data_IF_065237696815
#
_entry.id   IF_065237696815
#
_cell.length_a   1.000
_cell.length_b   1.000
_cell.length_c   1.000
_cell.angle_alpha   90.00
_cell.angle_beta   90.00
_cell.angle_gamma   90.00
#
_symmetry.space_group_name_H-M   'P 1'
#
loop_
_entity.id
_entity.type
_entity.pdbx_description
1 polymer ?
#
# COMPACT_ATOMS: atom_id res chain seq x y z
N UNK A 1 -5.28 -11.07 0.10
CA UNK A 1 -4.05 -9.81 0.89
C UNK A 1 -2.92 -9.43 0.14
N UNK A 2 -3.05 -7.56 -0.35
CA UNK A 2 -2.08 -7.36 -1.04
C UNK A 2 -0.82 -6.87 -0.52
N UNK A 3 -0.06 -6.54 -1.23
CA UNK A 3 1.49 -6.66 -0.88
C UNK A 3 1.21 -4.62 -0.99
N UNK A 4 1.90 -3.86 0.12
CA UNK A 4 2.07 -2.70 -0.40
C UNK A 4 3.29 -2.07 -0.04
N UNK A 5 4.33 -1.45 -0.80
CA UNK A 5 5.68 -1.23 -0.41
C UNK A 5 5.59 0.36 0.21
N UNK A 6 5.73 0.39 1.01
CA UNK A 6 5.89 1.84 1.86
C UNK A 6 6.82 2.78 1.10
N UNK A 7 6.40 4.40 0.84
CA UNK A 7 7.10 4.90 -0.02
C UNK A 7 7.52 6.19 0.50
N UNK A 8 6.74 6.44 1.74
CA UNK A 8 6.64 7.65 2.40
C UNK A 8 6.46 7.25 4.01
N UNK A 9 7.51 7.32 4.56
CA UNK A 9 7.61 7.02 6.74
C UNK A 9 6.16 7.63 6.92
N UNK A 10 5.43 6.79 7.46
CA UNK A 10 4.12 6.99 8.46
C UNK A 10 4.18 6.21 9.59
N UNK A 11 3.44 7.17 10.62
CA UNK A 11 2.96 6.32 12.07
C UNK A 11 1.80 5.90 11.85
N UNK A 12 2.02 4.24 11.92
CA UNK A 12 0.94 3.47 11.67
C UNK A 12 0.07 3.96 13.08
N UNK A 13 -1.19 3.93 13.40
CA UNK A 13 -1.58 4.47 14.03
C UNK A 13 -2.38 3.33 14.96
N UNK A 14 -2.71 1.87 13.54
CA UNK A 14 -3.10 0.63 14.72
C UNK A 14 -2.38 -0.19 15.07
N UNK A 15 -0.98 0.32 14.71
CA UNK A 15 0.30 -0.62 15.17
C UNK A 15 0.81 0.31 16.72
N UNK A 16 0.55 1.34 16.09
CA UNK A 16 1.66 1.96 17.18
C UNK A 16 3.33 2.28 16.64
N UNK A 17 3.53 2.23 15.29
CA UNK A 17 4.67 1.67 15.04
C UNK A 17 4.93 2.33 13.64
N UNK A 18 6.08 3.44 13.95
CA UNK A 18 6.81 4.13 12.25
C UNK A 18 7.33 2.72 11.71
N UNK A 19 6.03 3.16 10.05
CA UNK A 19 6.68 2.15 9.02
C UNK A 19 7.71 3.18 8.11
N UNK A 20 8.84 2.98 8.09
CA UNK A 20 9.71 2.78 7.25
C UNK A 20 9.77 2.87 5.27
N UNK A 21 10.00 3.76 4.92
CA UNK A 21 10.37 4.05 3.33
C UNK A 21 11.05 2.35 3.02
N UNK A 22 10.13 1.68 2.19
CA UNK A 22 11.02 0.75 1.66
C UNK A 22 10.30 -0.82 2.02
N UNK A 23 9.56 -0.04 3.43
CA UNK A 23 9.37 -1.44 4.50
C UNK A 23 8.09 -2.28 3.45
N UNK A 24 8.11 -3.43 3.54
CA UNK A 24 6.93 -4.45 2.42
C UNK A 24 5.42 -5.02 3.36
N UNK A 25 4.27 -4.36 3.66
CA UNK A 25 3.38 -4.81 4.61
C UNK A 25 2.50 -5.57 3.62
N UNK A 26 2.09 -6.32 4.11
CA UNK A 26 1.11 -7.43 3.82
C UNK A 26 -0.28 -7.18 4.39
N UNK A 27 -1.48 -6.30 3.63
CA UNK A 27 -2.46 -5.82 4.64
C UNK A 27 -3.80 -6.56 3.53
N UNK A 28 -5.27 -6.13 4.34
CA UNK A 28 -6.61 -6.37 3.38
C UNK A 28 -6.05 -5.12 2.18
N UNK A 29 -6.85 -5.46 0.88
CA UNK A 29 -7.44 -4.55 -0.42
C UNK A 29 -7.62 -3.09 0.01
N UNK A 30 -8.51 -2.81 1.36
CA UNK A 30 -9.16 -2.02 1.79
C UNK A 30 -8.27 -1.01 2.44
N UNK A 31 -7.65 -1.73 2.93
CA UNK A 31 -5.97 -1.30 4.04
C UNK A 31 -5.22 -0.64 2.48
N UNK A 32 -4.96 -1.33 1.41
CA UNK A 32 -3.93 -1.23 0.49
C UNK A 32 -4.36 0.00 -0.24
N UNK A 33 -5.88 0.18 -0.43
CA UNK A 33 -6.36 1.27 -0.91
C UNK A 33 -6.29 2.88 -0.41
N UNK A 34 -6.19 2.62 1.17
CA UNK A 34 -6.17 3.73 1.82
C UNK A 34 -5.15 4.32 1.68
N UNK A 35 -3.70 3.20 1.98
CA UNK A 35 -2.48 3.78 1.81
C UNK A 35 -1.69 4.40 0.78
N UNK A 36 -2.22 4.14 -0.23
CA UNK A 36 -2.13 4.63 -1.54
C UNK A 36 -2.88 5.68 -1.58
N UNK A 37 -4.22 5.88 -1.23
CA UNK A 37 -5.08 6.96 -1.48
C UNK A 37 -4.11 8.81 -0.56
N UNK A 38 -3.92 8.23 0.15
CA UNK A 38 -2.91 8.92 1.06
C UNK A 38 -1.49 9.06 0.87
N UNK A 39 -0.94 8.49 -0.36
CA UNK A 39 0.56 8.58 -0.78
C UNK A 39 1.18 7.93 0.12
N UNK A 40 1.17 6.85 0.90
CA UNK A 40 1.91 6.81 1.75
C UNK A 40 2.61 5.35 1.71
N UNK A 41 2.32 4.67 0.63
CA UNK A 41 2.56 3.45 -0.14
C UNK A 41 2.41 2.78 -1.60
N UNK A 42 2.92 2.43 -2.23
CA UNK A 42 2.35 1.69 -3.39
C UNK A 42 2.17 0.49 -3.08
N UNK A 43 0.90 -0.24 -3.69
CA UNK A 43 0.88 -1.59 -4.40
C UNK A 43 1.45 -2.19 -5.06
N UNK A 44 2.32 -3.70 -4.48
CA UNK A 44 3.51 -4.21 -5.42
C UNK A 44 2.12 -4.92 -6.12
N UNK A 45 1.65 -4.21 -6.98
CA UNK A 45 1.82 -5.54 -7.98
C UNK A 45 2.19 -6.44 -8.53
N UNK A 46 2.23 -7.73 -8.17
CA UNK A 46 3.00 -8.58 -8.98
C UNK A 46 2.32 -9.04 -10.26
N UNK A 47 2.64 -8.59 -11.48
CA UNK A 47 2.16 -8.10 -12.84
C UNK A 47 0.79 -9.19 -13.11
N UNK A 48 -0.40 -9.60 -12.62
CA UNK A 48 -1.28 -9.43 -12.90
C UNK A 48 -2.26 -9.15 -13.50
N UNK A 49 -2.27 -8.80 -14.89
CA UNK A 49 -2.65 -7.56 -15.21
C UNK A 49 -4.19 -7.36 -15.20
N UNK A 50 -4.50 -6.06 -14.38
CA UNK A 50 -6.12 -5.90 -15.17
C UNK A 50 -6.15 -4.71 -16.11
N UNK A 51 -6.34 -4.24 -16.63
CA UNK A 51 -6.67 -3.35 -17.72
C UNK A 51 -7.51 -2.18 -17.14
N UNK A 52 -6.91 -0.91 -16.84
CA UNK A 52 -8.34 0.41 -17.05
C UNK A 52 -8.61 0.76 -18.11
N UNK A 53 -9.25 0.13 -18.62
CA UNK A 53 -9.96 0.47 -19.60
C UNK A 53 -11.58 1.77 -19.36
N UNK A 54 -11.23 2.59 -19.17
CA UNK A 54 -12.83 3.59 -19.31
C UNK A 54 -12.11 4.96 -19.43
N UNK A 55 -12.17 5.98 -20.65
CA UNK A 55 -12.88 5.65 -21.90
C UNK A 55 -13.03 6.82 -22.87
#
# INVERSE_FOLDING_TARGET
MIKVKVIKRYSDVKTGKIEEVGNVLEVTEERARHLVSEGVAKELKESRGTKKETE
#
